data_IF_558501711303
#
_entry.id   IF_558501711303
#
_cell.length_a   1.000
_cell.length_b   1.000
_cell.length_c   1.000
_cell.angle_alpha   90.00
_cell.angle_beta   90.00
_cell.angle_gamma   90.00
#
_symmetry.space_group_name_H-M   'P 1'
#
loop_
_entity.id
_entity.type
_entity.pdbx_description
1 polymer ?
#
# COMPACT_ATOMS: atom_id res chain seq x y z
N UNK A 1 -43.80 95.32 9.01
CA UNK A 1 -43.67 96.37 7.84
C UNK A 1 -42.80 96.33 6.81
N UNK A 2 -42.57 96.14 5.56
CA UNK A 2 -42.21 96.16 4.53
C UNK A 2 -41.54 94.76 4.87
N UNK A 3 -41.47 93.95 3.48
CA UNK A 3 -40.76 94.26 1.82
C UNK A 3 -39.29 93.34 1.76
N UNK A 4 -38.98 92.48 0.73
CA UNK A 4 -39.57 92.58 -0.49
C UNK A 4 -38.72 91.10 -0.83
N UNK A 5 -39.06 90.00 -1.86
CA UNK A 5 -38.36 89.39 -2.44
C UNK A 5 -36.88 89.72 -3.34
N UNK A 6 -36.47 88.76 -3.46
CA UNK A 6 -35.12 88.82 -4.37
C UNK A 6 -34.27 87.73 -4.88
N UNK A 7 -34.71 87.29 -6.08
CA UNK A 7 -33.99 85.56 -6.36
C UNK A 7 -32.65 86.10 -6.57
N UNK A 8 -31.68 84.80 -5.58
CA UNK A 8 -30.39 84.43 -6.24
C UNK A 8 -29.85 82.77 -6.22
N UNK A 9 -29.12 82.62 -7.57
CA UNK A 9 -29.08 81.36 -7.61
C UNK A 9 -28.17 80.68 -7.09
N UNK A 10 -28.44 79.36 -7.67
CA UNK A 10 -28.21 77.81 -7.16
C UNK A 10 -26.28 77.51 -7.41
N UNK A 11 -25.83 76.91 -6.19
CA UNK A 11 -24.78 76.57 -6.47
C UNK A 11 -24.65 74.99 -5.22
N UNK A 12 -25.29 74.04 -5.66
CA UNK A 12 -25.00 72.87 -4.99
C UNK A 12 -23.57 72.11 -4.81
N UNK A 13 -23.44 72.30 -3.31
CA UNK A 13 -21.73 72.08 -3.64
C UNK A 13 -22.08 70.22 -2.71
N UNK A 14 -21.61 69.59 -3.68
CA UNK A 14 -21.33 68.05 -3.74
C UNK A 14 -20.55 67.77 -2.66
N UNK A 15 -20.82 67.19 -1.66
CA UNK A 15 -19.57 67.32 -0.94
C UNK A 15 -19.55 65.02 -1.17
N UNK A 16 -18.24 65.19 -2.08
CA UNK A 16 -17.47 64.09 -2.31
C UNK A 16 -17.05 63.32 -0.77
N UNK A 17 -17.83 62.47 -0.01
CA UNK A 17 -17.34 61.97 1.02
C UNK A 17 -16.48 60.92 0.16
N UNK A 18 -14.93 60.61 0.21
CA UNK A 18 -14.09 59.96 -0.14
C UNK A 18 -14.04 59.05 0.93
N UNK A 19 -14.32 57.55 1.17
CA UNK A 19 -13.95 56.45 1.73
C UNK A 19 -12.54 56.33 1.17
N UNK A 20 -11.72 56.41 1.89
CA UNK A 20 -10.03 56.12 1.65
C UNK A 20 -10.27 54.97 2.03
N UNK A 21 -10.71 53.81 1.95
CA UNK A 21 -9.92 52.44 2.21
C UNK A 21 -7.93 52.17 1.99
N UNK A 22 -7.76 52.62 3.35
CA UNK A 22 -6.47 52.20 3.20
C UNK A 22 -6.32 50.78 2.75
N UNK A 23 -5.33 50.25 1.69
CA UNK A 23 -5.28 48.75 1.58
C UNK A 23 -4.60 48.47 2.44
N UNK A 24 -5.32 47.35 3.00
CA UNK A 24 -4.30 46.24 4.21
C UNK A 24 -3.27 46.31 3.48
N UNK A 25 -1.89 45.80 4.35
CA UNK A 25 -0.30 45.60 3.59
C UNK A 25 -0.73 44.10 3.41
N UNK A 26 -1.32 43.68 2.00
CA UNK A 26 -1.58 42.55 1.34
C UNK A 26 -0.18 41.71 1.75
N UNK A 27 0.13 40.64 2.92
CA UNK A 27 1.46 39.91 3.56
C UNK A 27 1.70 39.18 1.99
N UNK A 28 2.63 39.54 1.75
CA UNK A 28 3.30 38.49 0.61
C UNK A 28 4.30 37.65 1.02
N UNK A 29 4.41 37.33 2.44
CA UNK A 29 5.24 36.55 2.80
C UNK A 29 4.01 35.12 2.08
N UNK A 30 4.06 35.01 0.81
CA UNK A 30 4.43 33.66 0.20
C UNK A 30 4.21 32.61 1.30
N UNK A 31 3.29 32.08 2.02
CA UNK A 31 3.66 30.97 3.05
C UNK A 31 4.03 29.97 1.94
N UNK A 32 5.58 29.12 2.07
CA UNK A 32 6.15 28.29 1.74
C UNK A 32 5.71 27.13 2.18
N UNK A 33 4.38 26.69 1.80
CA UNK A 33 4.06 25.81 2.34
C UNK A 33 5.05 24.49 2.03
N UNK A 34 5.45 23.85 3.07
CA UNK A 34 6.52 22.61 2.92
C UNK A 34 5.59 21.58 2.23
N UNK A 35 6.74 21.11 1.08
CA UNK A 35 5.52 20.26 0.49
C UNK A 35 5.21 18.70 1.13
N UNK A 36 4.06 18.28 1.27
CA UNK A 36 4.24 16.68 2.45
C UNK A 36 4.79 15.45 0.96
N UNK A 37 5.01 14.58 1.63
CA UNK A 37 5.18 13.06 0.72
C UNK A 37 3.90 13.21 0.19
N UNK A 38 3.70 12.67 -0.73
CA UNK A 38 2.85 12.11 -1.84
C UNK A 38 2.95 11.19 -3.06
N UNK A 39 2.73 10.08 -2.55
CA UNK A 39 2.99 8.86 -3.61
C UNK A 39 2.73 8.75 -4.76
N UNK A 40 2.90 8.22 -5.50
CA UNK A 40 2.41 7.41 -6.77
C UNK A 40 1.31 6.80 -6.37
N UNK A 41 0.39 6.55 -7.19
CA UNK A 41 -0.41 5.09 -7.09
C UNK A 41 -0.45 4.26 -7.79
N UNK A 42 0.24 4.24 -8.73
CA UNK A 42 0.58 3.34 -9.87
C UNK A 42 2.23 2.55 -9.54
N UNK A 43 2.33 1.31 -9.91
CA UNK A 43 3.77 0.63 -9.75
C UNK A 43 4.15 0.32 -8.49
N UNK A 44 2.80 -0.08 -7.72
CA UNK A 44 3.11 -0.46 -5.80
C UNK A 44 2.81 -2.03 -6.64
N UNK A 45 4.08 -2.40 -6.05
CA UNK A 45 3.67 -4.31 -6.02
C UNK A 45 4.18 -4.97 -5.07
N UNK A 46 4.24 -6.09 -5.30
CA UNK A 46 5.18 -7.06 -3.83
C UNK A 46 5.79 -7.45 -4.54
N UNK A 47 6.88 -8.05 -3.45
CA UNK A 47 7.97 -8.79 -4.35
C UNK A 47 7.03 -10.05 -4.44
N UNK A 48 8.58 -11.05 -5.22
CA UNK A 48 8.52 -11.80 -5.66
C UNK A 48 8.40 -13.13 -4.84
N UNK A 49 8.79 -13.02 -3.55
CA UNK A 49 8.28 -13.85 -2.47
C UNK A 49 6.90 -13.63 -1.49
N UNK A 50 6.64 -12.77 -1.31
CA UNK A 50 5.19 -12.17 -1.08
C UNK A 50 5.96 -11.75 0.34
N UNK A 51 6.53 -11.20 1.17
CA UNK A 51 6.64 -10.86 2.26
C UNK A 51 6.90 -9.13 2.18
N UNK A 52 7.32 -8.40 1.19
CA UNK A 52 7.10 -7.06 0.89
C UNK A 52 6.00 -6.36 0.61
N UNK A 53 5.55 -5.49 0.16
CA UNK A 53 4.76 -4.32 -0.60
C UNK A 53 5.95 -3.35 -0.89
N UNK A 54 6.11 -2.91 -2.20
CA UNK A 54 7.54 -1.93 -2.65
C UNK A 54 7.15 -1.07 -3.68
N UNK A 55 7.55 -0.17 -3.96
CA UNK A 55 7.14 0.49 -5.03
C UNK A 55 6.53 2.08 -4.34
N UNK A 56 6.28 2.24 -3.24
CA UNK A 56 6.08 3.47 -3.03
C UNK A 56 6.95 4.65 -3.24
N UNK A 57 6.71 5.39 -4.30
CA UNK A 57 7.96 6.51 -4.17
C UNK A 57 7.23 7.75 -4.50
N UNK A 58 7.37 8.42 -3.57
CA UNK A 58 6.96 10.21 -3.65
C UNK A 58 6.78 10.46 -4.97
N UNK A 59 5.89 11.15 -5.50
CA UNK A 59 5.78 11.75 -6.33
C UNK A 59 7.00 13.13 -6.75
N UNK A 60 7.27 13.83 -6.08
CA UNK A 60 8.03 14.39 -5.86
C UNK A 60 9.77 14.30 -6.22
N UNK A 61 9.80 12.84 -5.61
CA UNK A 61 11.34 12.82 -6.12
C UNK A 61 11.93 13.07 -4.86
N UNK A 62 13.49 13.02 -5.79
CA UNK A 62 14.68 13.46 -4.67
C UNK A 62 14.91 14.48 -4.76
N UNK A 63 14.21 15.43 -3.89
CA UNK A 63 14.34 17.13 -3.80
C UNK A 63 14.63 17.35 -2.26
N UNK A 64 15.34 18.36 -2.23
CA UNK A 64 16.27 18.50 -0.85
C UNK A 64 14.82 19.57 0.20
N UNK A 65 13.67 19.50 -0.16
CA UNK A 65 12.84 19.95 0.66
C UNK A 65 11.44 19.53 0.88
N UNK A 66 11.31 18.23 0.13
CA UNK A 66 9.83 17.79 0.27
C UNK A 66 9.68 16.59 -0.37
N UNK A 67 10.99 16.75 -1.20
CA UNK A 67 10.82 15.08 -1.90
C UNK A 67 11.33 13.40 -0.79
N UNK A 68 12.13 13.93 -0.14
CA UNK A 68 13.08 13.10 0.60
C UNK A 68 12.17 12.76 2.15
N UNK A 69 11.76 11.26 1.93
CA UNK A 69 11.06 11.01 3.47
C UNK A 69 12.07 11.55 4.69
N UNK A 70 12.00 11.59 5.35
CA UNK A 70 12.77 12.28 7.03
C UNK A 70 11.67 11.66 7.89
N UNK A 71 12.22 12.62 9.12
CA UNK A 71 11.69 12.12 10.63
C UNK A 71 11.58 11.12 11.11
N UNK A 72 10.43 10.56 11.75
CA UNK A 72 10.16 9.38 12.51
C UNK A 72 9.20 8.62 11.46
N UNK A 73 9.68 7.70 11.39
CA UNK A 73 8.71 6.27 10.17
C UNK A 73 7.41 6.49 10.93
N UNK A 74 6.12 6.49 10.19
CA UNK A 74 5.00 5.74 10.45
C UNK A 74 4.54 4.83 11.51
N UNK A 75 3.82 4.61 12.76
CA UNK A 75 3.61 3.52 12.70
C UNK A 75 2.76 2.52 11.83
N UNK A 76 3.14 1.00 12.21
CA UNK A 76 2.91 0.20 11.45
C UNK A 76 1.84 -0.01 11.56
N UNK A 77 0.68 0.02 12.51
CA UNK A 77 -0.50 -0.03 13.13
C UNK A 77 -1.20 1.34 12.18
N UNK A 78 -0.57 2.37 11.67
CA UNK A 78 -1.48 3.21 10.69
C UNK A 78 -1.79 2.77 9.49
N UNK A 79 -1.20 1.17 8.46
CA UNK A 79 -1.21 0.97 7.63
C UNK A 79 -2.26 -0.10 7.33
N UNK A 80 -3.40 -0.30 6.88
CA UNK A 80 -4.38 -1.26 6.54
C UNK A 80 -4.09 -2.25 5.40
N UNK A 81 -3.31 -2.88 5.33
CA UNK A 81 -3.06 -4.36 4.14
C UNK A 81 -4.10 -4.95 4.23
N UNK A 82 -5.06 -5.47 2.81
CA UNK A 82 -6.30 -6.49 2.91
C UNK A 82 -5.71 -7.40 1.68
N UNK A 83 -5.60 -8.47 1.85
CA UNK A 83 -5.05 -9.69 0.87
C UNK A 83 -6.17 -10.72 0.71
N UNK A 84 -7.40 -10.77 -0.30
CA UNK A 84 -8.50 -10.88 -0.38
C UNK A 84 -9.61 -10.75 0.51
N UNK A 85 -9.41 -9.31 1.30
CA UNK A 85 -10.22 -9.07 2.36
C UNK A 85 -9.52 -9.11 3.63
N UNK A 86 -9.17 -9.67 3.46
CA UNK A 86 -8.15 -10.46 5.01
C UNK A 86 -7.08 -9.24 5.36
N UNK A 87 -7.25 -8.97 6.34
CA UNK A 87 -5.76 -8.22 6.98
C UNK A 87 -4.80 -8.98 7.41
N UNK A 88 -3.38 -8.07 6.60
CA UNK A 88 -2.35 -8.84 7.13
C UNK A 88 -1.58 -7.68 7.96
N UNK A 89 -0.99 -7.83 8.94
CA UNK A 89 -0.18 -6.99 9.41
C UNK A 89 1.16 -6.29 9.12
N UNK A 90 1.21 -5.43 8.90
CA UNK A 90 2.40 -4.57 8.47
C UNK A 90 4.03 -5.02 9.92
N UNK A 91 4.63 -5.57 9.47
CA UNK A 91 5.77 -5.74 10.20
C UNK A 91 6.65 -4.88 10.78
N UNK A 92 6.91 -4.30 9.66
CA UNK A 92 7.96 -2.86 9.53
C UNK A 92 7.82 -1.85 8.08
N UNK A 93 7.90 -0.73 8.44
CA UNK A 93 7.70 0.40 7.51
C UNK A 93 9.38 0.39 7.26
N UNK A 94 10.36 0.31 5.93
CA UNK A 94 11.37 0.58 5.14
C UNK A 94 11.88 2.03 4.48
N UNK A 95 12.65 2.84 4.62
CA UNK A 95 12.98 4.04 3.45
C UNK A 95 14.08 3.88 2.86
N UNK A 96 14.19 4.24 1.84
CA UNK A 96 15.34 4.36 1.08
C UNK A 96 16.19 2.76 0.77
N UNK A 97 15.90 1.62 0.80
CA UNK A 97 16.08 0.07 0.72
C UNK A 97 17.32 0.41 -0.28
N UNK A 98 17.25 1.38 -1.44
CA UNK A 98 18.02 1.08 -2.56
C UNK A 98 19.00 2.36 -2.58
N UNK A 99 18.81 3.34 -1.27
CA UNK A 99 19.79 4.58 -1.69
C UNK A 99 21.12 4.91 -0.66
N UNK A 100 22.00 4.91 -1.31
CA UNK A 100 23.20 5.44 -0.58
C UNK A 100 22.85 7.10 -0.83
N UNK A 101 22.04 7.69 -1.34
CA UNK A 101 22.10 9.34 -1.74
C UNK A 101 20.23 9.66 -1.85
N UNK A 102 19.59 8.77 -1.47
CA UNK A 102 18.07 9.83 -1.95
C UNK A 102 17.05 8.44 -1.17
N UNK A 103 16.61 9.10 0.18
CA UNK A 103 15.09 8.72 0.84
C UNK A 103 14.05 8.96 0.22
N UNK A 104 13.48 8.85 -0.62
CA UNK A 104 12.06 8.97 -1.03
C UNK A 104 11.21 7.85 -1.51
N UNK A 105 11.77 6.36 -1.41
CA UNK A 105 10.88 4.94 -1.75
C UNK A 105 10.92 4.51 0.07
N UNK A 106 9.32 3.95 -0.10
CA UNK A 106 8.80 3.45 1.13
C UNK A 106 8.58 1.36 0.59
N UNK A 107 9.25 1.05 1.44
CA UNK A 107 8.91 -0.34 1.30
C UNK A 107 7.91 -1.15 2.62
N UNK A 108 7.04 -1.82 3.24
CA UNK A 108 5.95 -1.90 3.80
C UNK A 108 6.16 -3.47 3.87
N UNK A 109 7.42 -4.58 5.12
CA UNK A 109 7.64 -5.82 5.30
C UNK A 109 6.26 -5.97 6.08
N UNK A 110 5.42 -7.34 5.68
CA UNK A 110 4.67 -8.18 6.23
C UNK A 110 4.69 -9.38 7.09
N UNK A 111 3.88 -9.23 8.24
CA UNK A 111 4.09 -10.17 9.10
C UNK A 111 3.73 -11.49 8.58
N UNK A 112 3.50 -11.76 7.51
CA UNK A 112 2.71 -13.05 6.46
C UNK A 112 2.83 -13.06 5.18
N UNK A 113 3.37 -14.69 4.57
CA UNK A 113 3.12 -14.22 2.98
C UNK A 113 1.70 -13.76 2.67
N UNK A 114 1.70 -13.23 1.62
CA UNK A 114 1.12 -13.04 0.57
C UNK A 114 1.02 -13.85 -0.87
N UNK A 115 0.46 -14.47 -1.20
CA UNK A 115 0.55 -15.69 -2.45
C UNK A 115 0.18 -15.38 -3.67
N UNK A 116 0.32 -15.94 -5.32
CA UNK A 116 0.06 -15.71 -6.23
C UNK A 116 -1.38 -15.76 -6.36
N UNK A 117 -1.92 -14.75 -6.79
CA UNK A 117 -3.05 -14.54 -7.51
C UNK A 117 -4.36 -13.96 -6.50
N UNK A 118 -3.58 -13.59 -5.16
CA UNK A 118 -4.63 -12.71 -4.04
C UNK A 118 -4.64 -11.31 -4.82
N UNK A 119 -5.73 -10.70 -4.27
CA UNK A 119 -5.97 -9.67 -4.40
C UNK A 119 -5.79 -8.93 -3.46
N UNK A 120 -4.68 -7.82 -3.65
CA UNK A 120 -4.14 -6.67 -2.59
C UNK A 120 -4.34 -5.02 -2.33
N UNK A 121 -4.84 -5.01 -1.00
CA UNK A 121 -4.97 -3.45 -1.24
C UNK A 121 -4.49 -2.64 0.41
N UNK A 122 -3.83 -1.63 -0.16
CA UNK A 122 -3.50 -0.56 1.34
C UNK A 122 -3.73 0.70 1.27
N UNK A 123 -4.01 0.70 2.80
CA UNK A 123 -3.88 2.21 2.57
C UNK A 123 -3.43 2.65 4.03
N UNK A 124 -3.46 4.41 3.94
CA UNK A 124 -2.75 4.64 5.41
C UNK A 124 -3.55 5.83 5.73
N UNK A 125 -3.53 5.78 7.13
CA UNK A 125 -4.69 6.81 7.99
C UNK A 125 -3.48 7.48 8.71
N UNK A 126 -3.17 9.31 8.10
CA UNK A 126 -2.37 9.95 9.07
C UNK A 126 -2.53 10.33 10.30
N UNK A 127 -1.43 10.19 11.34
CA UNK A 127 -2.10 10.96 12.57
C UNK A 127 -2.55 12.43 12.18
N UNK A 128 -3.10 12.94 13.64
CA UNK A 128 -3.06 14.49 13.68
C UNK A 128 -1.79 15.00 12.64
N UNK A 129 -2.09 16.03 11.63
CA UNK A 129 -0.96 16.77 11.46
C UNK A 129 -0.09 17.51 12.58
N UNK A 130 1.19 17.07 12.57
CA UNK A 130 2.22 18.17 13.23
C UNK A 130 3.59 18.55 12.59
N UNK A 131 3.60 19.68 12.63
CA UNK A 131 4.92 20.30 11.59
C UNK A 131 6.54 19.89 12.40
N UNK A 132 6.62 19.20 13.45
CA UNK A 132 7.94 17.97 14.24
C UNK A 132 7.78 17.10 13.81
N UNK A 133 9.67 17.04 13.78
CA UNK A 133 9.99 15.78 12.76
C UNK A 133 10.02 14.42 13.79
N UNK A 134 8.89 14.62 14.76
CA UNK A 134 8.95 13.85 15.97
C UNK A 134 7.73 12.52 15.78
N UNK A 135 6.90 13.12 14.62
CA UNK A 135 5.24 12.63 14.87
C UNK A 135 5.30 10.90 14.19
N UNK A 136 4.66 10.16 14.60
CA UNK A 136 4.98 9.05 13.56
C UNK A 136 4.27 9.08 12.31
N UNK A 137 4.27 9.97 11.60
CA UNK A 137 3.76 9.97 10.24
C UNK A 137 4.75 9.32 9.00
N UNK A 138 4.22 9.25 7.64
CA UNK A 138 4.87 9.63 6.69
C UNK A 138 5.06 10.97 6.32
N UNK A 139 6.49 11.26 6.87
CA UNK A 139 6.80 13.01 6.33
C UNK A 139 8.15 12.93 5.89
N UNK A 140 7.75 14.33 5.26
CA UNK A 140 9.60 15.07 4.75
C UNK A 140 10.29 15.05 5.51
N UNK A 141 11.35 15.15 4.89
CA UNK A 141 12.55 15.91 6.25
C UNK A 141 12.51 16.98 6.89
N UNK A 142 11.31 17.94 6.10
CA UNK A 142 10.87 19.20 6.96
C UNK A 142 10.11 19.16 7.22
N UNK A 143 9.64 18.67 8.42
CA UNK A 143 8.44 18.34 9.20
C UNK A 143 7.00 18.03 8.38
N UNK A 144 6.46 17.76 7.15
CA UNK A 144 5.10 18.29 6.60
C UNK A 144 5.14 16.75 6.63
N UNK A 145 3.36 16.76 6.93
CA UNK A 145 3.00 15.12 6.77
C UNK A 145 2.58 15.13 5.55
N UNK A 146 1.91 13.46 5.46
CA UNK A 146 1.37 13.04 4.12
C UNK A 146 0.01 12.97 4.81
N UNK A 147 -0.71 13.10 4.07
CA UNK A 147 -2.38 12.97 3.93
C UNK A 147 -2.80 11.26 3.84
N UNK A 148 -3.50 11.08 4.53
CA UNK A 148 -4.32 9.48 4.55
C UNK A 148 -4.39 9.35 3.02
N UNK A 149 -4.22 8.13 2.30
CA UNK A 149 -4.32 7.43 1.19
C UNK A 149 -4.92 5.92 1.37
N UNK A 150 -5.86 5.44 0.44
CA UNK A 150 -6.27 4.30 -0.03
C UNK A 150 -7.74 4.50 -0.33
N UNK A 151 -7.92 2.98 0.18
CA UNK A 151 -7.26 1.98 -0.63
C UNK A 151 -6.42 2.18 -2.18
N UNK A 152 -5.61 1.90 -2.06
CA UNK A 152 -4.79 1.66 -3.18
C UNK A 152 -4.27 0.10 -3.55
N UNK A 153 -4.44 -0.49 -4.97
CA UNK A 153 -4.35 -1.78 -5.34
C UNK A 153 -2.79 -1.91 -5.23
N UNK A 154 -2.71 -3.02 -5.34
CA UNK A 154 -1.47 -3.63 -5.21
C UNK A 154 -0.74 -4.91 -6.41
N UNK A 155 -0.02 -4.67 -7.56
CA UNK A 155 0.12 -5.50 -8.39
C UNK A 155 0.70 -7.02 -8.07
N UNK A 156 0.00 -7.87 -7.97
CA UNK A 156 0.76 -9.23 -7.42
C UNK A 156 1.83 -9.65 -8.10
N UNK A 157 3.10 -9.33 -7.50
CA UNK A 157 4.49 -10.51 -8.52
C UNK A 157 5.00 -10.95 -7.67
N UNK A 158 3.99 -11.61 -6.73
CA UNK A 158 4.12 -13.41 -6.25
C UNK A 158 4.46 -14.50 -6.93
N UNK A 159 5.39 -14.87 -6.98
CA UNK A 159 5.24 -16.66 -7.63
C UNK A 159 5.02 -17.69 -7.47
N UNK A 160 4.15 -18.74 -7.53
CA UNK A 160 3.36 -19.35 -7.42
C UNK A 160 4.32 -20.54 -7.06
N UNK A 161 4.44 -21.68 -6.04
CA UNK A 161 4.80 -22.65 -6.66
C UNK A 161 4.96 -23.25 -7.63
N UNK A 162 5.92 -23.93 -7.89
CA UNK A 162 6.22 -24.84 -9.08
C UNK A 162 5.23 -25.77 -8.83
N UNK A 163 5.24 -26.38 -10.16
CA UNK A 163 4.10 -27.70 -10.19
C UNK A 163 4.97 -28.79 -9.03
N UNK A 164 4.75 -29.80 -8.52
CA UNK A 164 4.87 -30.82 -7.76
C UNK A 164 6.31 -31.73 -8.73
N UNK A 165 7.22 -32.35 -8.00
CA UNK A 165 8.11 -33.12 -8.84
C UNK A 165 7.33 -34.53 -9.50
N UNK A 166 8.41 -35.38 -9.81
CA UNK A 166 7.26 -36.39 -10.41
C UNK A 166 6.88 -37.25 -9.32
N UNK A 167 5.98 -37.66 -9.07
CA UNK A 167 5.10 -38.65 -7.43
C UNK A 167 5.61 -39.84 -7.64
N UNK A 168 5.93 -40.66 -7.23
CA UNK A 168 5.99 -42.07 -7.32
C UNK A 168 4.90 -42.92 -6.54
N UNK A 169 4.40 -43.67 -7.02
CA UNK A 169 3.11 -44.94 -6.24
C UNK A 169 3.53 -46.36 -6.04
N UNK A 170 3.59 -46.69 -4.96
CA UNK A 170 3.34 -47.37 -4.16
C UNK A 170 1.88 -47.91 -4.13
N UNK A 171 1.47 -48.95 -4.97
CA UNK A 171 0.23 -50.27 -4.96
C UNK A 171 -0.06 -50.98 -3.31
N UNK A 172 -1.39 -50.71 -3.14
CA UNK A 172 -1.59 -51.54 -2.06
C UNK A 172 -3.28 -52.19 -2.47
N UNK A 173 -3.49 -53.07 -1.40
CA UNK A 173 -5.49 -53.81 -1.37
C UNK A 173 -5.93 -52.32 -1.19
N UNK A 174 -6.46 -52.19 -2.15
CA UNK A 174 -7.34 -51.20 -2.59
C UNK A 174 -6.99 -49.57 -1.24
N UNK A 175 -5.84 -49.57 -2.21
CA UNK A 175 -5.28 -48.22 -1.25
C UNK A 175 -3.98 -48.35 -2.26
N UNK A 176 -3.13 -46.57 -2.40
CA UNK A 176 -1.93 -46.56 -2.82
C UNK A 176 -1.38 -45.96 -2.15
N UNK A 177 -0.02 -46.05 -1.49
CA UNK A 177 0.76 -44.94 -1.06
C UNK A 177 1.36 -43.97 -1.88
N UNK A 178 1.07 -42.65 -1.95
CA UNK A 178 1.56 -41.58 -2.71
C UNK A 178 2.97 -41.02 -2.15
N UNK A 179 4.01 -40.94 -2.83
CA UNK A 179 5.42 -39.90 -2.60
C UNK A 179 5.71 -39.13 -3.39
N UNK A 180 5.05 -37.73 -2.95
CA UNK A 180 5.75 -35.97 -3.15
C UNK A 180 6.70 -35.36 -3.29
N UNK A 181 7.29 -35.14 -3.75
CA UNK A 181 9.29 -34.87 -4.14
C UNK A 181 8.64 -32.81 -4.05
N UNK A 182 9.38 -32.03 -3.43
CA UNK A 182 9.48 -30.74 -3.72
C UNK A 182 9.31 -30.62 -4.72
N UNK A 183 9.13 -29.26 -5.54
CA UNK A 183 9.44 -28.81 -6.60
C UNK A 183 10.44 -28.35 -7.39
N UNK A 184 11.09 -27.63 -8.13
CA UNK A 184 12.93 -27.50 -8.53
C UNK A 184 12.15 -25.61 -8.40
N UNK A 185 12.79 -24.88 -7.63
CA UNK A 185 12.47 -23.23 -8.25
C UNK A 185 10.75 -23.11 -7.19
N UNK A 186 10.78 -21.91 -7.33
CA UNK A 186 9.60 -21.46 -7.37
C UNK A 186 9.39 -21.33 -5.18
N UNK A 187 8.56 -20.65 -4.79
CA UNK A 187 8.30 -20.68 -3.50
C UNK A 187 7.79 -22.09 -3.81
N UNK A 188 8.20 -22.27 -2.04
CA UNK A 188 8.34 -24.00 -1.16
C UNK A 188 6.87 -24.01 -0.96
N UNK A 189 6.03 -24.60 -1.47
CA UNK A 189 4.37 -25.38 -1.30
C UNK A 189 4.40 -25.83 0.48
N UNK A 190 3.16 -25.23 0.96
CA UNK A 190 2.81 -25.71 2.10
C UNK A 190 1.80 -27.47 2.52
N UNK A 191 1.53 -27.50 1.52
CA UNK A 191 0.48 -28.60 0.96
C UNK A 191 0.32 -29.25 -0.32
N UNK A 192 0.31 -30.50 -0.65
CA UNK A 192 -0.18 -30.90 -1.79
C UNK A 192 -1.79 -31.87 -1.45
N UNK A 193 -2.16 -31.52 -2.34
CA UNK A 193 -3.49 -32.74 -2.47
C UNK A 193 -3.12 -33.69 -3.58
N UNK A 194 -3.45 -34.88 -3.46
CA UNK A 194 -3.63 -35.77 -4.26
C UNK A 194 -4.90 -36.29 -4.50
N UNK A 195 -4.85 -36.51 -5.83
CA UNK A 195 -6.47 -37.06 -6.13
C UNK A 195 -6.37 -38.08 -7.11
N UNK A 196 -6.99 -39.13 -6.88
CA UNK A 196 -7.46 -40.33 -7.57
C UNK A 196 -8.27 -40.32 -8.63
N UNK A 197 -8.21 -40.70 -9.88
CA UNK A 197 -9.20 -40.68 -10.61
C UNK A 197 -9.25 -42.08 -11.86
N UNK A 198 -10.09 -42.68 -11.89
CA UNK A 198 -11.93 -42.22 -11.22
C UNK A 198 -12.31 -42.49 -10.09
N UNK A 199 -13.34 -41.64 -9.65
CA UNK A 199 -13.60 -41.72 -8.06
C UNK A 199 -13.44 -40.74 -6.94
N UNK A 200 -12.20 -40.12 -7.66
CA UNK A 200 -11.72 -38.86 -6.49
C UNK A 200 -11.70 -38.92 -5.44
N UNK A 201 -11.23 -40.39 -5.15
CA UNK A 201 -10.32 -40.30 -3.66
C UNK A 201 -9.16 -38.99 -3.40
N UNK A 202 -9.37 -38.71 -1.86
CA UNK A 202 -7.86 -37.58 -2.43
C UNK A 202 -7.22 -38.28 -1.00
N UNK A 203 -6.01 -37.59 -0.37
CA UNK A 203 -5.05 -37.29 0.35
C UNK A 203 -3.93 -36.05 0.42
N UNK A 204 -3.52 -35.71 1.67
CA UNK A 204 -2.79 -34.40 1.61
C UNK A 204 -1.79 -34.64 1.84
N UNK A 205 -0.70 -34.07 1.29
CA UNK A 205 0.60 -33.81 1.66
C UNK A 205 0.95 -32.96 2.59
N UNK A 206 1.20 -32.77 3.79
CA UNK A 206 1.77 -31.80 4.55
C UNK A 206 3.17 -31.37 3.97
N UNK A 207 3.51 -30.46 3.70
CA UNK A 207 4.80 -29.81 3.74
C UNK A 207 5.43 -29.87 2.31
N UNK A 208 6.25 -29.60 1.37
CA UNK A 208 7.23 -29.18 0.67
C UNK A 208 6.98 -30.44 0.10
N UNK A 209 7.30 -31.43 0.67
CA UNK A 209 7.23 -33.10 0.19
C UNK A 209 7.09 -33.85 1.35
N UNK A 210 6.41 -35.09 0.84
CA UNK A 210 6.41 -36.36 1.63
C UNK A 210 5.22 -37.30 1.52
N UNK A 211 4.57 -38.05 1.90
CA UNK A 211 4.05 -39.32 1.55
C UNK A 211 2.65 -39.26 2.39
N UNK A 212 1.57 -39.41 1.62
CA UNK A 212 0.17 -40.17 2.27
C UNK A 212 -0.55 -41.08 1.29
N UNK A 213 -1.42 -41.55 2.16
CA UNK A 213 -2.30 -43.04 1.61
C UNK A 213 -3.37 -42.65 1.01
N UNK A 214 -3.71 -43.32 0.14
CA UNK A 214 -5.11 -43.09 -0.61
C UNK A 214 -5.96 -44.34 -0.61
N UNK A 215 -7.22 -44.22 0.22
CA UNK A 215 -7.71 -45.49 0.72
C UNK A 215 -9.45 -45.32 -0.30
N UNK A 216 -9.48 -47.18 -0.20
CA UNK A 216 -11.18 -47.04 -0.19
C UNK A 216 -11.29 -47.30 -2.07
N UNK A 217 -10.11 -47.91 -2.77
CA UNK A 217 -10.01 -47.65 -3.88
C UNK A 217 -10.58 -49.25 -4.47
N UNK A 218 -11.03 -49.30 -5.54
CA UNK A 218 -11.65 -50.58 -6.33
C UNK A 218 -10.43 -51.25 -6.81
N UNK A 219 -10.36 -52.69 -6.41
CA UNK A 219 -9.33 -53.45 -7.05
C UNK A 219 -9.71 -54.07 -8.34
N UNK A 220 -8.43 -54.08 -8.75
CA UNK A 220 -8.66 -54.32 -10.59
C UNK A 220 -9.09 -53.09 -10.93
N UNK A 221 -8.97 -51.68 -10.84
CA UNK A 221 -8.94 -50.47 -11.63
C UNK A 221 -8.26 -49.83 -11.69
N UNK A 222 -7.76 -48.98 -12.51
CA UNK A 222 -6.73 -48.07 -13.15
C UNK A 222 -7.05 -47.20 -12.51
N UNK A 223 -5.84 -46.46 -11.73
CA UNK A 223 -5.99 -44.86 -11.52
C UNK A 223 -5.23 -44.19 -12.16
N UNK A 224 -5.07 -42.55 -11.92
CA UNK A 224 -4.20 -41.23 -12.19
C UNK A 224 -4.42 -40.57 -11.54
#
# INVERSE_FOLDING_TARGET
MFKSLASRSLIAAIIATTVMIAPLPLSTHAASAIAAPLFNTTGINTSSDGLTIEGFMNALGNVSSGGTLGGTKPEVSSFTVLVDGQRIAVASVQYGFLCPTACYMMDLTLSSRIYSGSIITVSYAAPDPDPGLTNAAIQSGTGADAASFGPLSVTNDVFGPNLPGVATVVPGIEKATITVTAPTGGLTPTSYEVTASPGGATCTVTGASGSCIITGLTAGTAYT
#
